data_IF_768479468058
#
_entry.id   IF_768479468058
#
_cell.length_a   1.000
_cell.length_b   1.000
_cell.length_c   1.000
_cell.angle_alpha   90.00
_cell.angle_beta   90.00
_cell.angle_gamma   90.00
#
_symmetry.space_group_name_H-M   'P 1'
#
loop_
_entity.id
_entity.type
_entity.pdbx_description
1 polymer ?
#
# COMPACT_ATOMS: atom_id res chain seq x y z
N UNK A 1 -20.10 -3.14 22.91
CA UNK A 1 -19.32 -4.04 21.65
C UNK A 1 -18.62 -3.15 21.16
N UNK A 2 -19.64 -2.05 20.12
CA UNK A 2 -19.06 -0.93 18.93
C UNK A 2 -17.53 -0.78 19.10
N UNK A 3 -16.62 -0.30 20.26
CA UNK A 3 -15.50 0.10 20.59
C UNK A 3 -14.68 -0.72 20.15
N UNK A 4 -14.75 -1.68 20.57
CA UNK A 4 -13.60 -3.24 21.11
C UNK A 4 -13.90 -3.96 19.31
N UNK A 5 -14.85 -3.98 18.76
CA UNK A 5 -14.71 -4.43 16.90
C UNK A 5 -13.83 -3.26 16.36
N UNK A 6 -14.12 -2.13 16.62
CA UNK A 6 -13.44 -1.26 15.93
C UNK A 6 -11.79 -1.35 16.15
N UNK A 7 -11.46 -1.16 17.27
CA UNK A 7 -10.11 -1.40 17.94
C UNK A 7 -9.27 -2.44 17.56
N UNK A 8 -10.06 -3.79 17.31
CA UNK A 8 -9.46 -4.95 16.33
C UNK A 8 -8.95 -4.87 14.91
N UNK A 9 -10.04 -3.53 14.22
CA UNK A 9 -9.67 -3.64 12.91
C UNK A 9 -9.06 -2.61 12.48
N UNK A 10 -8.43 -2.05 13.12
CA UNK A 10 -7.69 -0.84 13.06
C UNK A 10 -6.11 -1.39 13.16
N UNK A 11 -6.05 -3.11 13.73
CA UNK A 11 -4.81 -3.47 13.85
C UNK A 11 -5.01 -5.02 12.57
N UNK A 12 -5.74 -5.01 12.47
CA UNK A 12 -5.94 -5.86 11.38
C UNK A 12 -5.11 -5.23 9.81
N UNK A 13 -5.91 -4.20 9.30
CA UNK A 13 -5.43 -3.57 8.37
C UNK A 13 -3.86 -3.45 8.29
N UNK A 14 -3.31 -2.92 9.15
CA UNK A 14 -1.35 -2.89 9.25
C UNK A 14 -0.98 -4.19 9.12
N UNK A 15 -1.28 -5.49 10.01
CA UNK A 15 -0.70 -6.43 9.61
C UNK A 15 -0.97 -7.21 8.17
N UNK A 16 -2.42 -7.40 8.14
CA UNK A 16 -2.37 -7.82 6.74
C UNK A 16 -1.84 -6.69 5.42
N UNK A 17 -1.22 -5.98 5.24
CA UNK A 17 -0.83 -5.48 4.62
C UNK A 17 0.41 -5.43 4.52
N UNK A 18 1.53 -6.19 5.54
CA UNK A 18 2.86 -6.59 5.93
C UNK A 18 2.83 -8.14 5.65
N UNK A 19 1.60 -8.72 5.81
CA UNK A 19 1.48 -10.37 4.81
C UNK A 19 1.53 -10.30 3.53
N UNK A 20 0.73 -9.38 2.89
CA UNK A 20 0.56 -9.09 1.39
C UNK A 20 1.62 -8.58 0.48
N UNK A 21 2.49 -7.74 1.93
CA UNK A 21 3.64 -7.52 1.06
C UNK A 21 4.73 -8.17 0.88
N UNK A 22 5.08 -9.66 1.93
CA UNK A 22 5.73 -10.43 1.67
C UNK A 22 4.79 -11.82 0.84
N UNK A 23 3.55 -11.72 0.18
CA UNK A 23 3.04 -12.41 -0.64
C UNK A 23 3.54 -11.73 -1.96
N UNK A 24 3.62 -10.55 -2.27
CA UNK A 24 3.99 -9.51 -3.30
C UNK A 24 5.30 -10.30 -3.32
N UNK A 25 6.18 -9.98 -2.46
CA UNK A 25 7.83 -10.32 -3.06
C UNK A 25 7.77 -11.58 -3.75
N UNK A 26 7.34 -12.93 -2.89
CA UNK A 26 7.23 -14.46 -3.27
C UNK A 26 6.75 -14.62 -4.80
N UNK A 27 5.61 -14.24 -5.18
CA UNK A 27 4.93 -14.56 -6.08
C UNK A 27 5.08 -13.44 -7.33
N UNK A 28 6.10 -11.76 -7.19
CA UNK A 28 6.08 -11.26 -8.18
C UNK A 28 7.00 -12.19 -9.42
N UNK A 29 8.33 -12.45 -8.66
CA UNK A 29 8.71 -13.25 -9.83
C UNK A 29 8.40 -14.28 -11.07
N UNK A 30 7.18 -15.07 -10.68
CA UNK A 30 6.37 -15.82 -11.41
C UNK A 30 4.95 -15.10 -11.90
N UNK A 31 4.34 -13.93 -11.36
CA UNK A 31 3.11 -13.98 -11.57
C UNK A 31 2.92 -12.36 -11.36
N UNK A 32 4.02 -11.46 -12.26
CA UNK A 32 3.79 -10.16 -11.73
C UNK A 32 2.48 -8.91 -11.95
N UNK A 33 1.91 -9.72 -13.32
CA UNK A 33 0.88 -9.20 -13.41
C UNK A 33 -0.17 -9.48 -12.64
N UNK A 34 -0.29 -10.16 -11.87
CA UNK A 34 -1.28 -10.54 -10.97
C UNK A 34 -1.05 -9.76 -9.32
N UNK A 35 -0.04 -10.06 -9.06
CA UNK A 35 0.50 -9.04 -8.22
C UNK A 35 0.16 -7.43 -8.22
N UNK A 36 0.49 -6.86 -8.99
CA UNK A 36 0.22 -5.38 -9.82
C UNK A 36 -1.63 -5.40 -9.30
N UNK A 37 -2.42 -6.08 -10.53
CA UNK A 37 -3.64 -5.60 -10.26
C UNK A 37 -4.85 -5.99 -9.09
N UNK A 38 -3.83 -6.64 -8.28
CA UNK A 38 -4.37 -7.07 -6.85
C UNK A 38 -3.91 -6.25 -5.68
N UNK A 39 -2.70 -5.35 -5.90
CA UNK A 39 -1.79 -4.75 -4.40
C UNK A 39 -1.59 -3.28 -4.92
N UNK A 40 -1.89 -2.89 -6.36
CA UNK A 40 -2.41 -1.25 -6.52
C UNK A 40 -3.40 -0.92 -5.88
N UNK A 41 -4.56 -1.58 -6.78
CA UNK A 41 -5.51 -1.05 -5.44
C UNK A 41 -5.57 -1.19 -4.11
N UNK A 42 -5.56 -2.09 -3.51
CA UNK A 42 -5.05 -1.98 -2.21
C UNK A 42 -4.12 -0.45 -1.69
N UNK A 43 -2.97 -0.35 -2.63
CA UNK A 43 -1.92 0.95 -2.04
C UNK A 43 -2.77 2.32 -2.22
N UNK A 44 -3.78 2.44 -3.48
CA UNK A 44 -4.53 3.64 -3.59
C UNK A 44 -5.53 3.94 -2.64
N UNK A 45 -6.20 2.69 -2.12
CA UNK A 45 -7.14 2.69 -1.48
C UNK A 45 -6.75 2.99 0.08
N UNK A 46 -5.54 2.41 0.79
CA UNK A 46 -4.74 3.30 1.67
C UNK A 46 -4.59 4.48 1.82
N UNK A 47 -3.90 5.02 0.58
CA UNK A 47 -4.05 6.21 0.46
C UNK A 47 -5.19 7.20 0.89
N UNK A 48 -6.10 6.69 -0.23
CA UNK A 48 -7.22 7.39 -0.24
C UNK A 48 -8.16 7.49 1.01
N UNK A 49 -7.73 6.73 1.88
CA UNK A 49 -8.47 6.24 3.34
C UNK A 49 -7.41 6.99 4.10
N UNK A 50 -6.23 7.51 3.93
CA UNK A 50 -5.46 7.98 4.64
C UNK A 50 -4.83 7.68 5.44
N UNK A 51 -3.46 8.57 5.96
CA UNK A 51 -2.54 7.81 6.36
C UNK A 51 -2.22 8.33 8.46
N UNK A 52 -3.45 8.96 9.12
CA UNK A 52 -3.14 9.87 9.96
C UNK A 52 -2.82 9.03 11.11
N UNK A 53 -3.17 7.52 11.40
CA UNK A 53 -2.86 6.55 12.53
C UNK A 53 -1.04 6.40 12.11
N UNK A 54 -0.03 6.22 13.34
CA UNK A 54 1.72 5.95 12.72
C UNK A 54 1.71 4.50 12.32
N UNK A 55 0.63 3.19 13.23
CA UNK A 55 0.99 2.11 12.83
C UNK A 55 0.66 1.83 10.97
N UNK A 56 -0.51 2.32 10.92
CA UNK A 56 -0.84 2.10 9.71
C UNK A 56 -0.09 3.20 8.41
N UNK A 57 0.25 4.37 9.15
CA UNK A 57 1.27 5.00 8.30
C UNK A 57 2.22 4.18 7.87
N UNK A 58 3.20 3.70 8.62
CA UNK A 58 3.98 2.67 8.49
C UNK A 58 3.87 1.41 7.66
N UNK A 59 3.03 0.74 7.92
CA UNK A 59 2.28 -0.75 7.44
C UNK A 59 2.56 -0.40 5.42
N UNK A 60 1.75 1.07 5.45
CA UNK A 60 1.04 1.92 4.07
C UNK A 60 2.64 1.90 3.37
N UNK A 61 3.80 3.09 4.15
CA UNK A 61 5.09 3.42 3.60
C UNK A 61 5.70 1.76 3.48
N UNK A 62 6.05 0.20 4.24
CA UNK A 62 6.80 -0.87 3.66
C UNK A 62 5.77 -1.27 2.69
N UNK A 63 4.82 -1.30 2.55
CA UNK A 63 3.79 -1.74 1.70
C UNK A 63 4.28 -0.93 0.51
N UNK A 64 4.36 0.62 0.19
CA UNK A 64 4.64 0.96 -0.99
C UNK A 64 6.27 1.00 -1.25
N UNK A 65 7.23 0.85 -0.30
CA UNK A 65 8.37 0.30 -1.07
C UNK A 65 8.82 -0.72 -1.14
N UNK A 66 8.24 -1.80 -0.72
CA UNK A 66 7.83 -3.29 -1.39
C UNK A 66 7.42 -2.79 -3.25
N UNK A 67 6.42 -2.84 -3.29
CA UNK A 67 5.84 -2.46 -4.33
C UNK A 67 6.86 -1.76 -5.19
N UNK A 68 7.73 -0.84 -5.01
CA UNK A 68 8.57 -0.33 -5.58
C UNK A 68 9.98 -0.81 -5.78
N UNK A 69 10.49 -1.74 -5.01
CA UNK A 69 11.15 -2.67 -5.30
C UNK A 69 10.40 -3.64 -6.02
N UNK A 70 10.09 -4.22 -6.25
CA UNK A 70 9.18 -4.98 -7.36
C UNK A 70 8.99 -4.79 -9.00
N UNK A 71 8.21 -3.65 -8.87
CA UNK A 71 7.82 -2.71 -10.58
C UNK A 71 8.81 -1.38 -10.95
N UNK A 72 9.96 -0.76 -9.87
CA UNK A 72 10.47 -0.07 -10.14
C UNK A 72 9.35 1.42 -9.66
N UNK A 73 9.99 2.43 -9.03
CA UNK A 73 9.47 3.71 -8.65
C UNK A 73 8.87 4.41 -9.99
N UNK A 74 9.27 4.58 -11.21
CA UNK A 74 8.74 5.38 -12.25
C UNK A 74 7.03 4.44 -12.63
N UNK A 75 7.39 3.17 -13.00
CA UNK A 75 6.32 2.46 -12.96
C UNK A 75 5.09 2.90 -12.12
N UNK A 76 5.54 2.53 -10.98
CA UNK A 76 4.72 2.75 -9.65
C UNK A 76 3.84 4.58 -9.54
N UNK A 77 4.70 5.04 -9.90
CA UNK A 77 4.57 6.93 -9.96
C UNK A 77 3.43 7.32 -11.45
N UNK A 78 4.01 6.44 -12.38
CA UNK A 78 3.38 6.62 -14.10
C UNK A 78 1.58 5.80 -13.35
N UNK A 79 1.62 4.97 -12.48
CA UNK A 79 0.39 4.24 -12.54
C UNK A 79 -1.10 5.45 -11.29
N UNK A 80 0.28 6.03 -10.47
CA UNK A 80 -0.48 6.54 -9.33
C UNK A 80 -1.32 7.91 -9.69
N UNK A 81 -0.43 8.40 -10.91
CA UNK A 81 -1.09 9.45 -11.81
C UNK A 81 -2.26 9.51 -12.35
N UNK A 82 -2.81 7.93 -12.75
CA UNK A 82 -3.97 7.58 -13.44
C UNK A 82 -5.27 7.66 -12.17
N UNK A 83 -4.56 7.32 -10.77
CA UNK A 83 -5.18 6.84 -9.99
C UNK A 83 -5.65 7.51 -8.46
N UNK A 84 -4.71 8.63 -8.59
CA UNK A 84 -4.60 9.36 -7.30
C UNK A 84 -4.53 10.98 -7.81
N UNK A 85 -5.41 11.83 -6.92
CA UNK A 85 -5.00 13.33 -6.70
C UNK A 85 -3.27 14.00 -6.57
N UNK A 86 -3.39 15.19 -7.35
CA UNK A 86 -1.96 15.07 -6.80
C UNK A 86 -1.36 15.64 -5.58
N UNK A 87 -2.07 15.27 -4.54
CA UNK A 87 -1.77 15.85 -3.35
C UNK A 87 -1.30 14.60 -2.78
N UNK A 88 -2.43 12.99 -2.74
CA UNK A 88 -2.23 11.75 -2.90
C UNK A 88 -1.11 11.04 -3.40
N UNK A 89 -0.92 11.93 -4.71
CA UNK A 89 0.56 11.32 -5.47
C UNK A 89 1.72 11.88 -4.94
N UNK A 90 1.82 13.61 -4.39
CA UNK A 90 2.69 13.99 -3.10
C UNK A 90 3.24 13.26 -1.89
N UNK A 91 1.79 12.91 -1.38
CA UNK A 91 2.12 11.97 -0.50
C UNK A 91 2.97 10.78 -0.30
N UNK A 92 2.50 9.99 -1.83
CA UNK A 92 2.74 8.71 -2.31
C UNK A 92 4.72 8.85 -2.46
N UNK A 93 4.99 10.09 -2.72
CA UNK A 93 6.58 10.33 -3.41
C UNK A 93 7.13 10.43 -1.95
N UNK A 94 6.65 10.86 -0.93
CA UNK A 94 7.09 11.38 0.38
C UNK A 94 7.26 9.96 0.82
N UNK A 95 6.41 8.82 1.11
CA UNK A 95 6.71 7.83 1.66
C UNK A 95 7.41 6.77 0.96
N UNK A 96 7.50 6.97 0.11
CA UNK A 96 8.49 5.63 -0.93
C UNK A 96 10.13 6.42 -0.97
N UNK A 97 10.31 7.65 -0.51
CA UNK A 97 11.37 8.55 -0.76
C UNK A 97 12.16 7.96 0.74
#
# INVERSE_FOLDING_TARGET
MAAATRKANIKQKPYMLSVFNRLNCKLYPTKPKQVEVVALPILWDSLKSGVADLEMKKAITEFAKGLTQLMGERALLDQASMELDPSRKKLLESLIR
#
